data_IF_800917872938
#
_entry.id   IF_800917872938
#
_cell.length_a   1.000
_cell.length_b   1.000
_cell.length_c   1.000
_cell.angle_alpha   90.00
_cell.angle_beta   90.00
_cell.angle_gamma   90.00
#
_symmetry.space_group_name_H-M   'P 1'
#
loop_
_entity.id
_entity.type
_entity.pdbx_description
1 polymer ?
#
# COMPACT_ATOMS: atom_id res chain seq x y z
N UNK A 1 -75.14 20.45 18.78
CA UNK A 1 -72.93 21.20 18.69
C UNK A 1 -71.88 21.33 19.63
N UNK A 2 -71.31 20.30 19.92
CA UNK A 2 -70.22 20.78 21.33
C UNK A 2 -69.00 21.13 20.33
N UNK A 3 -68.38 22.30 20.44
CA UNK A 3 -67.20 22.96 20.07
C UNK A 3 -65.73 21.77 19.96
N UNK A 4 -65.35 21.75 18.98
CA UNK A 4 -63.71 21.20 18.54
C UNK A 4 -62.89 21.75 19.00
N UNK A 5 -62.37 21.14 20.24
CA UNK A 5 -61.21 21.32 21.03
C UNK A 5 -59.61 21.71 20.19
N UNK A 6 -59.46 22.61 19.53
CA UNK A 6 -57.90 22.22 18.69
C UNK A 6 -56.76 21.66 19.40
N UNK A 7 -56.11 20.92 19.63
CA UNK A 7 -55.25 20.47 20.10
C UNK A 7 -53.99 20.85 19.14
N UNK A 8 -53.18 22.01 20.31
CA UNK A 8 -52.01 21.91 20.32
C UNK A 8 -50.83 21.44 19.92
N UNK A 9 -50.23 21.05 18.52
CA UNK A 9 -48.51 20.32 18.59
C UNK A 9 -47.73 21.36 19.52
N UNK A 10 -46.91 20.55 20.32
CA UNK A 10 -45.99 20.76 21.12
C UNK A 10 -44.76 20.37 20.48
N UNK A 11 -45.00 19.25 19.85
CA UNK A 11 -43.82 17.78 19.69
C UNK A 11 -42.91 18.32 18.18
N UNK A 12 -43.38 19.54 17.31
CA UNK A 12 -42.28 19.74 16.42
C UNK A 12 -40.94 20.40 16.91
N UNK A 13 -41.24 21.47 18.10
CA UNK A 13 -39.90 22.45 18.48
C UNK A 13 -39.01 21.51 19.46
N UNK A 14 -39.20 20.48 20.20
CA UNK A 14 -38.66 19.75 21.28
C UNK A 14 -37.31 18.66 20.27
N UNK A 15 -37.74 18.32 19.25
CA UNK A 15 -37.29 17.59 18.48
C UNK A 15 -36.07 18.20 17.98
N UNK A 16 -36.16 19.19 17.36
CA UNK A 16 -35.11 20.15 16.56
C UNK A 16 -33.84 20.46 17.77
N UNK A 17 -34.45 20.83 19.01
CA UNK A 17 -33.21 20.81 20.20
C UNK A 17 -32.53 19.78 20.27
N UNK A 18 -33.11 18.33 20.38
CA UNK A 18 -32.42 16.61 20.95
C UNK A 18 -31.49 16.78 19.52
N UNK A 19 -31.98 17.63 18.26
CA UNK A 19 -31.05 17.07 16.81
C UNK A 19 -30.00 17.98 17.44
N UNK A 20 -29.87 19.41 17.64
CA UNK A 20 -29.01 19.96 18.03
C UNK A 20 -27.90 19.94 18.82
N UNK A 21 -28.12 19.39 19.78
CA UNK A 21 -27.25 18.78 21.04
C UNK A 21 -26.25 17.27 20.39
N UNK A 22 -26.89 16.50 20.04
CA UNK A 22 -26.18 15.32 19.28
C UNK A 22 -24.95 16.04 18.44
N UNK A 23 -24.97 16.80 17.58
CA UNK A 23 -24.03 17.62 17.06
C UNK A 23 -22.96 18.24 17.38
N UNK A 24 -23.29 18.62 18.31
CA UNK A 24 -22.16 19.62 19.15
C UNK A 24 -21.56 18.32 19.96
N UNK A 25 -21.97 17.75 20.97
CA UNK A 25 -21.20 16.45 21.88
C UNK A 25 -20.57 15.78 20.84
N UNK A 26 -20.51 15.82 19.46
CA UNK A 26 -19.38 14.93 18.10
C UNK A 26 -18.52 15.80 17.92
N UNK A 27 -18.35 16.97 17.90
CA UNK A 27 -17.45 18.18 17.70
C UNK A 27 -16.10 17.93 18.48
N UNK A 28 -17.22 17.95 19.92
CA UNK A 28 -15.58 17.80 21.28
C UNK A 28 -15.11 16.56 21.50
N UNK A 29 -15.41 15.66 20.72
CA UNK A 29 -14.16 14.07 21.16
C UNK A 29 -13.20 14.25 19.62
N UNK A 30 -12.69 15.23 19.14
CA UNK A 30 -11.94 15.42 18.06
C UNK A 30 -10.43 15.91 18.20
N UNK A 31 -10.43 16.39 19.29
CA UNK A 31 -9.23 17.08 19.49
C UNK A 31 -8.01 16.27 19.60
N UNK A 32 -6.85 16.95 19.10
CA UNK A 32 -5.64 16.33 18.92
C UNK A 32 -4.90 15.40 17.89
N UNK A 33 -4.63 15.28 17.08
CA UNK A 33 -3.11 14.79 16.47
C UNK A 33 -2.24 15.44 15.59
N UNK A 34 -0.89 15.46 15.90
CA UNK A 34 -0.14 15.97 14.93
C UNK A 34 -0.09 15.35 13.40
N UNK A 35 0.66 16.82 12.77
CA UNK A 35 0.48 16.42 11.02
C UNK A 35 2.13 15.38 10.99
N UNK A 36 2.34 14.80 10.34
CA UNK A 36 3.56 13.78 10.12
C UNK A 36 3.85 14.24 8.36
N UNK A 37 4.76 14.83 8.39
CA UNK A 37 4.86 15.70 6.47
C UNK A 37 5.99 14.51 6.24
N UNK A 38 5.49 14.45 4.67
CA UNK A 38 6.37 13.67 4.35
C UNK A 38 7.32 14.19 2.98
N UNK A 39 8.18 14.23 2.89
CA UNK A 39 9.24 14.52 2.03
C UNK A 39 9.02 14.23 0.51
N UNK A 40 9.32 15.12 -0.15
CA UNK A 40 9.03 15.12 -1.68
C UNK A 40 10.28 14.58 -1.98
N UNK A 41 10.24 13.72 -3.15
CA UNK A 41 11.73 12.86 -3.64
C UNK A 41 12.07 13.79 -4.65
N UNK A 42 12.91 14.62 -4.83
CA UNK A 42 13.16 15.53 -5.71
C UNK A 42 14.20 14.95 -7.00
N UNK A 43 13.65 15.39 -8.02
CA UNK A 43 13.64 14.65 -9.10
C UNK A 43 15.15 15.42 -9.92
N UNK A 44 16.28 15.00 -9.63
CA UNK A 44 17.47 15.69 -10.58
C UNK A 44 17.90 15.54 -11.87
N UNK A 45 17.66 16.82 -12.25
CA UNK A 45 17.60 16.71 -13.91
C UNK A 45 19.32 16.32 -14.26
N UNK A 46 19.60 15.15 -15.46
CA UNK A 46 21.25 15.01 -15.94
C UNK A 46 21.41 16.53 -16.44
N UNK A 47 22.19 17.09 -16.31
CA UNK A 47 23.25 17.88 -17.44
C UNK A 47 24.11 17.51 -17.93
N UNK A 48 24.98 18.20 -19.10
CA UNK A 48 25.85 17.61 -19.65
C UNK A 48 26.87 17.38 -18.50
N UNK A 49 27.71 16.01 -18.75
CA UNK A 49 28.99 15.95 -17.85
C UNK A 49 30.43 16.24 -17.95
N UNK A 50 30.41 17.26 -17.46
CA UNK A 50 32.11 17.96 -17.07
C UNK A 50 32.77 17.17 -16.69
N UNK A 51 34.14 17.02 -16.94
CA UNK A 51 35.31 16.06 -17.06
C UNK A 51 35.51 15.91 -15.33
N UNK A 52 35.47 15.00 -14.59
CA UNK A 52 36.11 14.40 -13.34
C UNK A 52 34.93 15.22 -12.15
N UNK A 53 33.89 15.23 -11.88
CA UNK A 53 33.85 15.36 -10.44
C UNK A 53 33.50 14.07 -9.93
N UNK A 54 34.35 13.58 -9.02
CA UNK A 54 34.48 12.72 -8.39
C UNK A 54 32.93 12.85 -7.55
N UNK A 55 32.12 11.50 -8.45
CA UNK A 55 30.77 11.00 -7.79
C UNK A 55 30.82 10.47 -6.23
N UNK A 56 30.68 11.48 -4.80
CA UNK A 56 30.36 10.66 -3.61
C UNK A 56 29.44 10.29 -2.80
N UNK A 57 29.44 9.49 -2.54
CA UNK A 57 28.41 8.32 -2.52
C UNK A 57 28.22 8.11 -1.21
N UNK A 58 27.14 7.97 -0.18
CA UNK A 58 26.69 7.49 1.26
C UNK A 58 26.13 6.59 1.40
N UNK A 59 25.65 5.56 0.07
CA UNK A 59 24.68 4.90 -0.04
C UNK A 59 25.41 3.39 -0.33
N UNK A 60 24.83 1.95 0.18
CA UNK A 60 25.26 0.77 -0.58
C UNK A 60 26.53 0.08 0.01
N UNK A 61 26.93 -1.25 0.05
CA UNK A 61 27.79 -1.61 0.66
C UNK A 61 29.22 -2.12 -0.33
N UNK A 62 30.25 -1.80 0.12
CA UNK A 62 31.42 -2.48 -0.46
C UNK A 62 32.42 -3.15 0.01
N UNK A 63 32.49 -4.12 -0.31
CA UNK A 63 33.54 -5.25 0.08
C UNK A 63 34.98 -5.66 -0.79
N UNK A 64 35.86 -5.48 -0.40
CA UNK A 64 37.19 -5.49 -0.85
C UNK A 64 38.09 -6.84 0.01
N UNK A 65 37.77 -8.12 -0.97
CA UNK A 65 38.90 -9.27 -0.18
C UNK A 65 38.26 -9.77 1.45
N UNK A 66 37.09 -9.64 1.34
CA UNK A 66 36.16 -9.49 2.84
C UNK A 66 36.60 -8.70 3.62
N UNK A 67 36.54 -7.19 3.46
CA UNK A 67 36.82 -6.07 4.38
C UNK A 67 36.21 -5.33 3.81
N UNK A 68 34.97 -4.36 4.85
CA UNK A 68 33.88 -3.47 4.52
C UNK A 68 34.78 -2.38 4.49
N UNK A 69 34.74 -1.25 3.42
CA UNK A 69 35.42 -0.20 3.13
C UNK A 69 33.76 0.77 3.37
N UNK A 70 34.40 1.65 4.44
CA UNK A 70 33.37 2.56 4.69
C UNK A 70 32.88 3.62 3.80
N UNK A 71 31.66 4.01 3.93
CA UNK A 71 31.73 5.51 3.10
C UNK A 71 31.82 6.44 3.67
N UNK A 72 32.24 8.00 2.87
CA UNK A 72 31.97 8.18 1.68
C UNK A 72 32.92 7.43 0.64
N UNK A 73 31.58 6.93 -0.27
CA UNK A 73 32.64 6.67 -1.26
C UNK A 73 33.13 7.56 -2.72
N UNK A 74 34.53 7.99 -2.89
CA UNK A 74 35.11 8.38 -4.10
C UNK A 74 34.75 7.38 -5.25
N UNK A 75 34.67 7.29 -5.89
CA UNK A 75 34.42 7.08 -7.42
C UNK A 75 35.11 7.49 -8.49
N UNK A 76 36.48 7.21 -8.98
CA UNK A 76 37.07 8.01 -9.49
C UNK A 76 37.33 6.47 -10.95
N UNK A 77 37.05 7.17 -12.36
CA UNK A 77 37.21 6.29 -13.43
C UNK A 77 38.44 6.72 -13.88
N UNK A 78 39.03 5.81 -14.61
CA UNK A 78 39.97 5.57 -15.72
C UNK A 78 39.82 4.48 -16.87
N UNK A 79 40.06 4.30 -17.99
CA UNK A 79 39.46 4.02 -19.24
C UNK A 79 40.27 2.07 -18.49
N UNK A 80 41.17 2.08 -17.37
CA UNK A 80 42.03 0.53 -17.46
C UNK A 80 41.95 0.38 -15.37
N UNK A 81 41.56 1.60 -14.84
CA UNK A 81 41.49 1.43 -13.67
C UNK A 81 40.42 2.00 -12.87
N UNK A 82 40.27 1.65 -11.71
CA UNK A 82 38.74 2.07 -11.12
C UNK A 82 39.20 2.18 -9.77
N UNK A 83 39.09 3.49 -8.95
CA UNK A 83 39.47 4.00 -7.74
C UNK A 83 38.15 3.73 -6.47
N UNK A 84 38.07 3.07 -5.67
CA UNK A 84 37.37 3.57 -5.21
C UNK A 84 37.65 3.66 -3.78
N UNK A 85 37.39 5.32 -3.24
CA UNK A 85 38.63 5.96 -2.08
C UNK A 85 39.96 5.49 -2.89
N UNK A 86 40.57 5.21 -1.73
CA UNK A 86 42.29 5.34 -1.82
C UNK A 86 42.76 3.78 -2.57
N UNK A 87 41.83 2.64 -2.68
CA UNK A 87 41.93 1.70 -2.62
C UNK A 87 41.52 1.46 -4.91
N UNK A 88 43.14 1.57 -5.10
CA UNK A 88 43.02 1.09 -6.73
C UNK A 88 43.05 -0.43 -7.46
N UNK A 89 41.80 -0.53 -7.93
CA UNK A 89 41.55 -1.30 -8.60
C UNK A 89 41.64 -2.02 -10.22
N UNK A 90 42.88 -2.65 -10.58
CA UNK A 90 42.93 -2.63 -11.92
C UNK A 90 42.19 -3.98 -12.50
N UNK A 91 42.04 -3.98 -14.04
CA UNK A 91 41.55 -5.01 -14.74
C UNK A 91 42.34 -6.50 -14.54
N UNK A 92 43.45 -6.68 -14.24
CA UNK A 92 43.90 -7.47 -13.69
C UNK A 92 44.19 -8.57 -12.54
N UNK A 93 43.39 -7.43 -11.69
CA UNK A 93 42.93 -7.93 -9.91
C UNK A 93 41.72 -8.92 -10.35
N UNK A 94 40.67 -8.31 -11.19
CA UNK A 94 39.72 -9.00 -11.25
C UNK A 94 39.37 -9.87 -12.35
N UNK A 95 38.65 -10.74 -12.53
CA UNK A 95 37.87 -11.59 -13.18
C UNK A 95 36.88 -10.90 -14.34
N UNK A 96 37.12 -10.51 -15.25
CA UNK A 96 36.02 -9.03 -16.31
C UNK A 96 35.87 -10.40 -17.39
N UNK A 97 35.89 -11.37 -17.62
CA UNK A 97 35.61 -12.31 -18.40
C UNK A 97 34.28 -12.19 -18.80
N UNK A 98 33.59 -12.22 -17.97
CA UNK A 98 31.75 -12.17 -17.61
C UNK A 98 31.30 -10.84 -18.23
N UNK A 99 32.34 -9.77 -18.05
CA UNK A 99 31.78 -8.55 -18.87
C UNK A 99 32.14 -8.67 -20.43
N UNK A 100 32.94 -9.61 -20.53
CA UNK A 100 33.53 -9.51 -22.23
C UNK A 100 32.13 -10.37 -22.95
N UNK A 101 32.09 -11.13 -22.16
CA UNK A 101 30.80 -12.22 -22.56
C UNK A 101 29.75 -11.44 -22.78
N UNK A 102 29.28 -10.77 -22.13
CA UNK A 102 27.84 -9.01 -22.27
C UNK A 102 28.03 -8.79 -22.68
N UNK A 103 29.48 -8.31 -23.18
CA UNK A 103 29.10 -7.13 -24.63
C UNK A 103 29.39 -7.80 -26.00
N UNK A 104 29.87 -9.58 -25.97
CA UNK A 104 29.57 -10.11 -26.86
C UNK A 104 28.08 -11.09 -27.74
N UNK A 105 27.41 -10.96 -26.63
CA UNK A 105 26.22 -12.01 -26.35
C UNK A 105 25.00 -10.67 -27.07
N UNK A 106 25.08 -9.29 -26.26
CA UNK A 106 24.54 -8.22 -26.95
C UNK A 106 24.49 -7.84 -28.36
N UNK A 107 25.53 -8.55 -29.35
CA UNK A 107 25.83 -8.29 -30.20
C UNK A 107 24.77 -9.50 -31.20
N UNK A 108 24.76 -10.61 -30.66
CA UNK A 108 24.46 -11.58 -31.35
C UNK A 108 22.74 -11.66 -31.25
N UNK A 109 22.03 -11.17 -29.88
CA UNK A 109 20.43 -11.39 -30.23
C UNK A 109 19.76 -10.05 -30.80
N UNK A 110 20.87 -9.10 -31.25
CA UNK A 110 20.21 -8.40 -32.08
C UNK A 110 19.63 -8.23 -33.24
N UNK A 111 20.41 -9.57 -34.05
CA UNK A 111 20.18 -10.04 -35.17
C UNK A 111 18.42 -10.57 -35.39
N UNK A 112 18.13 -10.98 -34.45
CA UNK A 112 16.62 -11.51 -35.14
C UNK A 112 15.16 -10.37 -35.31
N UNK A 113 15.37 -9.38 -35.61
CA UNK A 113 14.55 -8.65 -35.60
C UNK A 113 14.81 -7.61 -36.76
N UNK A 114 15.59 -7.59 -37.80
CA UNK A 114 15.92 -6.87 -39.06
C UNK A 114 15.50 -7.56 -40.40
N UNK A 115 14.35 -6.69 -40.48
CA UNK A 115 13.75 -6.82 -41.80
C UNK A 115 14.79 -6.47 -43.13
N UNK A 116 14.78 -6.65 -44.02
CA UNK A 116 15.85 -6.71 -44.73
C UNK A 116 15.65 -5.14 -45.59
N UNK A 117 15.79 -3.99 -44.58
CA UNK A 117 16.05 -3.00 -45.70
C UNK A 117 17.48 -2.52 -45.84
N UNK A 118 17.43 -2.17 -46.66
CA UNK A 118 18.88 -1.99 -48.25
C UNK A 118 19.28 -0.68 -47.44
N UNK A 119 20.46 -1.17 -46.66
CA UNK A 119 21.11 0.73 -46.52
C UNK A 119 22.71 0.32 -45.94
N UNK A 120 23.36 0.93 -46.96
CA UNK A 120 24.63 0.99 -47.25
C UNK A 120 26.16 0.60 -46.10
N UNK A 121 27.00 0.46 -46.55
CA UNK A 121 28.05 -0.04 -45.45
C UNK A 121 28.55 1.08 -44.02
N UNK A 122 27.42 0.33 -43.38
CA UNK A 122 27.27 1.23 -42.20
C UNK A 122 28.72 0.46 -41.00
N UNK A 123 29.99 1.69 -41.41
CA UNK A 123 31.05 1.51 -40.63
C UNK A 123 29.99 1.60 -38.86
N UNK A 124 29.57 0.78 -37.96
CA UNK A 124 29.31 0.54 -37.05
C UNK A 124 30.87 -0.13 -36.24
N UNK A 125 31.47 0.80 -36.41
CA UNK A 125 32.93 1.05 -34.86
C UNK A 125 32.40 1.77 -33.48
N UNK A 126 31.02 0.98 -32.98
CA UNK A 126 30.83 0.89 -31.35
C UNK A 126 32.98 1.03 -31.06
N UNK A 127 33.12 2.18 -30.36
CA UNK A 127 34.64 1.76 -30.25
C UNK A 127 34.32 0.77 -28.86
N UNK A 128 35.08 0.21 -29.04
CA UNK A 128 35.34 -1.33 -28.21
C UNK A 128 35.19 -0.85 -26.45
N UNK A 129 33.94 -1.26 -25.97
CA UNK A 129 33.92 -1.05 -24.88
C UNK A 129 34.67 -1.82 -23.87
N UNK A 130 36.23 -1.43 -23.12
CA UNK A 130 36.70 -1.81 -21.77
C UNK A 130 35.67 -2.27 -21.21
N UNK A 131 36.17 -3.98 -21.06
CA UNK A 131 35.01 -4.79 -19.90
C UNK A 131 35.49 -3.35 -18.30
N UNK A 132 36.43 -2.98 -18.34
CA UNK A 132 36.03 -1.89 -17.21
C UNK A 132 35.58 -0.99 -16.85
N UNK A 133 35.20 -0.36 -17.90
CA UNK A 133 34.09 0.49 -18.30
C UNK A 133 32.51 0.12 -17.54
N UNK A 134 32.05 -1.44 -18.17
CA UNK A 134 31.25 -1.86 -18.05
C UNK A 134 31.14 -2.05 -16.33
N UNK A 135 31.95 -2.64 -15.85
CA UNK A 135 32.00 -2.69 -14.87
C UNK A 135 31.95 -1.18 -13.79
N UNK A 136 32.66 -0.44 -13.66
CA UNK A 136 32.56 1.16 -13.54
C UNK A 136 31.39 1.78 -13.55
N UNK A 137 30.47 1.40 -14.64
CA UNK A 137 29.22 1.47 -14.74
C UNK A 137 28.15 0.82 -13.96
N UNK A 138 28.25 -0.27 -13.55
CA UNK A 138 27.92 -1.36 -12.66
C UNK A 138 27.80 -1.06 -11.27
N UNK A 139 28.99 -0.51 -10.82
CA UNK A 139 29.49 0.16 -9.44
C UNK A 139 29.08 1.59 -9.11
N UNK A 140 28.05 1.94 -10.22
CA UNK A 140 27.29 3.34 -9.76
C UNK A 140 26.05 2.53 -8.84
N UNK A 141 25.85 1.49 -9.04
CA UNK A 141 24.72 0.66 -8.28
C UNK A 141 24.79 1.11 -6.77
N UNK A 142 25.98 0.89 -6.48
CA UNK A 142 26.11 1.75 -5.09
C UNK A 142 25.45 3.16 -4.26
N UNK A 143 25.69 3.71 -5.41
CA UNK A 143 25.03 4.82 -4.97
C UNK A 143 23.27 4.93 -5.21
N UNK A 144 22.92 3.70 -5.55
CA UNK A 144 21.87 3.44 -5.28
C UNK A 144 20.99 2.86 -3.83
N UNK A 145 21.77 2.28 -3.10
CA UNK A 145 22.41 1.39 -1.81
C UNK A 145 22.48 0.05 -2.35
N UNK A 146 23.10 -0.13 -3.73
CA UNK A 146 23.47 -1.54 -3.92
C UNK A 146 24.74 -2.21 -3.05
N UNK A 147 25.03 -3.34 -3.11
CA UNK A 147 26.50 -4.04 -2.30
C UNK A 147 27.49 -4.39 -3.52
N UNK A 148 27.84 -4.38 -3.70
CA UNK A 148 29.47 -4.85 -4.41
C UNK A 148 30.49 -5.49 -3.78
N UNK A 149 30.51 -6.63 -3.90
CA UNK A 149 32.07 -7.63 -3.12
C UNK A 149 32.72 -7.86 -4.45
N UNK A 150 34.36 -7.48 -4.05
CA UNK A 150 35.42 -7.93 -4.97
C UNK A 150 36.23 -8.68 -4.12
N UNK A 151 36.65 -9.73 -5.06
CA UNK A 151 37.74 -10.91 -4.70
C UNK A 151 38.48 -10.99 -5.66
N UNK A 152 39.75 -10.64 -5.50
CA UNK A 152 41.13 -11.08 -6.12
C UNK A 152 41.08 -12.47 -6.63
N UNK A 153 40.74 -12.16 -7.81
CA UNK A 153 40.90 -13.31 -9.06
C UNK A 153 39.48 -13.62 -9.39
N UNK A 154 37.99 -13.00 -8.84
CA UNK A 154 36.87 -13.37 -9.17
C UNK A 154 36.40 -12.79 -9.84
N UNK A 155 35.48 -12.99 -10.54
CA UNK A 155 34.06 -11.67 -10.98
C UNK A 155 33.35 -10.99 -10.03
N UNK A 156 33.23 -9.70 -9.93
CA UNK A 156 33.00 -8.83 -9.45
C UNK A 156 31.14 -8.96 -9.25
N UNK A 157 30.79 -9.28 -7.72
CA UNK A 157 29.26 -9.74 -7.11
C UNK A 157 28.63 -8.32 -7.00
N UNK A 158 28.12 -8.14 -7.38
CA UNK A 158 26.82 -7.25 -7.76
C UNK A 158 25.37 -7.31 -7.41
N UNK A 159 25.12 -7.09 -6.46
CA UNK A 159 23.82 -6.98 -5.42
C UNK A 159 22.78 -5.79 -5.39
N UNK A 160 21.83 -6.15 -5.76
CA UNK A 160 20.69 -4.61 -6.15
C UNK A 160 20.17 -4.90 -4.96
N UNK A 161 19.56 -3.23 -4.57
CA UNK A 161 19.59 -2.78 -3.09
C UNK A 161 17.72 -3.95 -3.37
N UNK A 162 17.08 -4.34 -4.52
CA UNK A 162 15.94 -4.86 -4.21
C UNK A 162 16.31 -6.68 -4.67
N UNK A 163 17.30 -7.12 -4.68
CA UNK A 163 17.77 -8.71 -4.56
C UNK A 163 18.97 -8.83 -3.69
N UNK A 164 18.43 -10.07 -3.00
CA UNK A 164 19.67 -10.30 -2.15
C UNK A 164 20.82 -9.37 -1.43
N UNK A 165 20.80 -8.00 -1.12
CA UNK A 165 21.26 -7.30 -0.67
C UNK A 165 21.00 -7.06 0.45
N UNK A 166 19.37 -7.36 1.34
CA UNK A 166 19.36 -7.51 2.53
C UNK A 166 19.53 -8.90 3.43
N UNK A 167 19.17 -9.77 2.51
CA UNK A 167 19.84 -11.35 2.99
C UNK A 167 20.91 -11.57 3.21
N UNK A 168 21.76 -11.10 2.93
CA UNK A 168 23.52 -10.82 3.00
C UNK A 168 23.41 -9.56 4.69
N UNK A 169 23.32 -8.70 4.43
CA UNK A 169 23.31 -7.85 5.93
C UNK A 169 22.93 -8.49 6.69
N UNK A 170 21.73 -9.07 6.49
CA UNK A 170 21.14 -9.82 7.75
C UNK A 170 22.10 -10.57 8.54
N UNK A 171 22.63 -11.67 7.64
CA UNK A 171 23.57 -12.94 7.51
C UNK A 171 24.92 -11.70 8.07
N UNK A 172 25.09 -11.19 7.84
CA UNK A 172 26.89 -10.26 7.76
C UNK A 172 26.40 -10.18 9.37
N UNK A 173 25.62 -9.45 10.20
CA UNK A 173 25.23 -8.76 11.03
C UNK A 173 24.87 -9.80 12.22
N UNK A 174 25.15 -11.48 12.11
CA UNK A 174 25.26 -12.39 13.29
C UNK A 174 26.56 -12.40 13.69
N UNK A 175 26.43 -13.29 15.40
CA UNK A 175 27.94 -13.43 15.30
C UNK A 175 28.23 -15.23 14.34
N UNK A 176 29.61 -15.17 14.52
CA UNK A 176 30.31 -15.65 13.37
C UNK A 176 30.02 -17.27 13.27
N UNK A 177 29.88 -17.79 14.84
CA UNK A 177 29.44 -19.30 14.78
C UNK A 177 27.86 -19.68 14.34
N UNK A 178 26.90 -18.38 14.37
CA UNK A 178 25.38 -18.60 13.35
C UNK A 178 25.51 -18.45 11.67
N UNK A 179 26.43 -17.54 11.15
CA UNK A 179 26.25 -16.99 9.68
C UNK A 179 26.55 -18.46 9.15
N UNK A 180 27.12 -18.98 8.70
CA UNK A 180 27.09 -20.49 7.98
C UNK A 180 25.76 -21.17 8.43
N UNK A 181 25.37 -21.53 9.19
CA UNK A 181 23.84 -22.28 9.58
C UNK A 181 22.91 -21.55 8.76
N UNK A 182 22.99 -20.21 8.92
CA UNK A 182 21.54 -19.44 8.74
C UNK A 182 21.91 -18.27 7.12
N UNK A 183 22.89 -19.37 6.38
CA UNK A 183 23.14 -18.41 5.54
C UNK A 183 22.31 -19.32 4.36
N UNK A 184 21.01 -19.06 3.50
CA UNK A 184 20.48 -19.36 2.55
C UNK A 184 21.27 -18.51 1.07
N UNK A 185 21.76 -19.07 0.44
CA UNK A 185 22.38 -18.45 -0.61
C UNK A 185 21.30 -18.28 -1.54
N UNK A 186 21.06 -16.74 -2.09
CA UNK A 186 19.80 -16.31 -3.00
C UNK A 186 19.59 -17.31 -3.84
N UNK A 187 18.19 -17.46 -4.56
CA UNK A 187 18.36 -18.73 -5.63
C UNK A 187 18.49 -17.23 -7.36
N UNK A 188 18.28 -16.33 -6.79
CA UNK A 188 18.68 -15.08 -8.17
C UNK A 188 20.29 -15.43 -8.38
N UNK A 189 21.26 -16.25 -7.52
CA UNK A 189 22.49 -15.90 -7.81
C UNK A 189 22.93 -17.60 -8.45
N UNK A 190 22.42 -17.62 -9.92
CA UNK A 190 22.50 -18.72 -10.79
C UNK A 190 24.04 -19.31 -10.86
N UNK A 191 24.62 -18.29 -11.04
CA UNK A 191 26.31 -18.65 -11.31
C UNK A 191 26.42 -19.45 -9.87
N UNK A 192 27.26 -20.67 -10.59
CA UNK A 192 28.54 -21.17 -9.28
C UNK A 192 29.68 -19.89 -8.48
N UNK A 193 30.32 -19.40 -9.22
CA UNK A 193 31.54 -18.03 -9.30
C UNK A 193 30.72 -17.10 -8.30
N UNK A 194 29.40 -16.41 -8.20
CA UNK A 194 28.65 -15.62 -7.74
C UNK A 194 28.54 -16.43 -6.23
N UNK A 195 27.69 -17.83 -6.14
CA UNK A 195 27.61 -18.43 -5.05
C UNK A 195 28.94 -18.52 -4.23
N UNK A 196 30.10 -19.04 -4.95
CA UNK A 196 31.11 -19.30 -4.24
C UNK A 196 32.07 -17.46 -3.55
N UNK A 197 31.67 -16.71 -4.11
CA UNK A 197 32.22 -15.27 -3.99
C UNK A 197 30.87 -14.79 -2.54
N UNK A 198 29.84 -15.06 -2.60
CA UNK A 198 29.00 -14.99 -1.84
C UNK A 198 29.06 -15.87 -0.65
N UNK A 199 29.38 -17.23 -0.80
CA UNK A 199 29.79 -18.03 0.70
C UNK A 199 30.67 -17.78 1.47
N UNK A 200 31.92 -17.07 0.68
CA UNK A 200 33.07 -16.85 0.98
C UNK A 200 33.44 -15.83 2.01
N UNK A 201 32.71 -14.77 1.36
CA UNK A 201 32.22 -13.42 1.74
C UNK A 201 31.92 -14.15 3.45
N UNK A 202 30.84 -14.76 3.68
CA UNK A 202 30.08 -15.13 4.78
C UNK A 202 30.89 -15.95 6.34
N UNK A 203 31.73 -16.74 5.76
CA UNK A 203 33.07 -17.59 6.30
C UNK A 203 33.99 -16.33 6.29
N UNK A 204 35.16 -15.88 5.74
CA UNK A 204 36.17 -14.69 6.27
C UNK A 204 35.78 -13.42 6.50
N UNK A 205 34.34 -13.05 6.30
CA UNK A 205 33.88 -11.94 7.39
C UNK A 205 34.13 -11.37 8.10
N UNK A 206 34.64 -10.48 8.56
CA UNK A 206 35.06 -9.82 10.03
C UNK A 206 34.63 -8.55 10.18
N UNK A 207 33.23 -8.23 11.16
CA UNK A 207 32.14 -7.51 10.84
C UNK A 207 32.91 -6.00 11.86
N UNK A 208 33.11 -4.84 11.43
CA UNK A 208 33.32 -4.08 11.99
C UNK A 208 32.54 -3.28 12.73
N UNK A 209 32.57 -1.83 13.94
CA UNK A 209 31.59 -1.55 14.63
C UNK A 209 30.70 -0.79 13.83
N UNK A 210 31.64 0.12 12.81
CA UNK A 210 31.09 1.04 11.56
C UNK A 210 30.17 -0.07 10.68
N UNK A 211 30.77 -1.16 10.13
CA UNK A 211 29.83 -1.74 9.62
C UNK A 211 28.22 -2.35 10.56
N UNK A 212 28.62 -2.92 11.60
CA UNK A 212 27.21 -2.91 12.23
C UNK A 212 26.33 -2.10 12.43
N UNK A 213 26.85 -1.08 13.00
CA UNK A 213 26.18 0.02 13.20
C UNK A 213 24.96 0.61 11.95
N UNK A 214 25.83 0.28 10.90
CA UNK A 214 24.82 0.75 9.33
C UNK A 214 24.23 -0.32 9.40
N UNK A 215 25.07 -1.39 9.15
CA UNK A 215 23.81 -2.70 9.18
C UNK A 215 22.81 -2.77 9.59
N UNK A 216 22.75 -2.68 11.08
CA UNK A 216 21.99 -3.41 12.06
C UNK A 216 20.55 -1.85 11.26
N UNK A 217 20.81 -0.80 11.19
CA UNK A 217 19.53 0.24 10.67
C UNK A 217 18.78 -0.10 9.75
N UNK A 218 19.66 -0.68 8.42
CA UNK A 218 19.58 -0.74 7.76
C UNK A 218 18.68 -1.96 7.25
N UNK A 219 18.74 -2.92 8.21
CA UNK A 219 17.95 -4.05 8.22
C UNK A 219 17.06 -3.92 9.19
N UNK A 220 16.99 -3.35 9.91
CA UNK A 220 15.85 -2.63 10.65
C UNK A 220 15.28 -1.66 10.41
N UNK A 221 15.55 -0.80 9.80
CA UNK A 221 14.23 -0.05 8.26
C UNK A 221 13.57 -1.37 8.01
N UNK A 222 14.41 -1.95 6.97
CA UNK A 222 13.79 -3.15 5.96
C UNK A 222 12.84 -3.98 6.99
N UNK A 223 13.02 -4.79 7.90
CA UNK A 223 12.24 -5.48 8.63
C UNK A 223 10.53 -4.66 9.02
N UNK A 224 10.75 -3.14 9.44
CA UNK A 224 9.84 -2.95 10.05
C UNK A 224 9.04 -2.36 7.99
N UNK A 225 9.55 -2.01 7.21
CA UNK A 225 9.05 -1.87 5.70
C UNK A 225 7.71 -3.46 5.66
N UNK A 226 8.85 -4.50 5.55
CA UNK A 226 8.39 -5.84 5.31
C UNK A 226 7.01 -5.83 6.59
N UNK A 227 6.93 -5.77 7.49
CA UNK A 227 6.12 -6.04 8.61
C UNK A 227 4.68 -5.43 8.66
N UNK A 228 5.45 -3.72 7.98
CA UNK A 228 4.39 -3.05 7.28
C UNK A 228 3.71 -3.58 6.11
N UNK A 229 4.00 -4.00 4.60
CA UNK A 229 3.58 -5.04 3.91
C UNK A 229 3.04 -5.68 3.99
N UNK A 230 3.76 -6.73 4.52
CA UNK A 230 2.93 -7.87 5.57
C UNK A 230 1.29 -8.05 5.74
N UNK A 231 1.43 -6.95 6.78
CA UNK A 231 0.07 -6.19 7.59
C UNK A 231 -0.81 -5.81 6.91
N UNK A 232 -0.19 -5.03 5.68
CA UNK A 232 -1.07 -4.38 4.02
C UNK A 232 -1.99 -5.65 3.15
N UNK A 233 -0.80 -6.32 2.93
CA UNK A 233 -0.59 -7.35 1.92
C UNK A 233 -1.88 -8.57 2.74
N UNK A 234 -1.85 -8.81 3.92
CA UNK A 234 -2.65 -10.10 4.35
C UNK A 234 -4.18 -9.26 4.29
N UNK A 235 -4.44 -7.83 4.57
CA UNK A 235 -5.52 -7.45 4.60
C UNK A 235 -6.28 -7.36 3.33
N UNK A 236 -5.55 -6.92 2.62
CA UNK A 236 -6.06 -7.15 0.87
C UNK A 236 -6.39 -8.87 0.67
N UNK A 237 -5.83 -9.85 0.87
CA UNK A 237 -6.17 -10.88 0.73
C UNK A 237 -7.31 -10.98 1.29
N UNK A 238 -7.17 -10.83 2.91
CA UNK A 238 -8.52 -11.07 4.01
C UNK A 238 -9.65 -10.17 2.81
N UNK A 239 -9.82 -8.79 2.09
CA UNK A 239 -10.60 -8.25 1.99
C UNK A 239 -11.19 -9.25 0.62
N UNK A 240 -10.28 -9.95 0.11
CA UNK A 240 -10.78 -10.34 -1.36
C UNK A 240 -11.02 -11.20 -1.32
N UNK A 241 -11.04 -12.19 0.21
CA UNK A 241 -11.73 -13.22 0.34
C UNK A 241 -13.11 -12.88 0.34
N UNK A 242 -13.34 -11.76 1.32
CA UNK A 242 -14.90 -11.35 1.96
C UNK A 242 -15.64 -10.78 0.94
N UNK A 243 -15.20 -9.91 -0.10
CA UNK A 243 -15.74 -9.28 -1.40
C UNK A 243 -17.06 -9.98 -2.21
N UNK A 244 -16.43 -11.62 -1.86
CA UNK A 244 -17.44 -11.92 -2.45
C UNK A 244 -19.01 -12.70 -1.77
N UNK A 245 -18.68 -13.26 -0.64
CA UNK A 245 -19.94 -13.45 -0.10
C UNK A 245 -20.88 -12.46 0.66
N UNK A 246 -19.70 -11.19 0.83
CA UNK A 246 -20.65 -9.76 1.32
C UNK A 246 -21.46 -9.36 0.56
N UNK A 247 -20.74 -9.55 -1.02
CA UNK A 247 -21.91 -9.03 -2.23
C UNK A 247 -22.93 -9.83 -2.56
N UNK A 248 -22.94 -10.75 -2.36
CA UNK A 248 -23.70 -12.18 -2.58
C UNK A 248 -24.77 -11.76 -1.37
N UNK A 249 -24.26 -11.57 -0.34
CA UNK A 249 -25.33 -11.55 0.94
C UNK A 249 -26.05 -9.80 0.75
N UNK A 250 -25.05 -8.70 0.17
CA UNK A 250 -26.04 -7.28 -0.10
C UNK A 250 -26.67 -7.55 -1.26
N UNK A 251 -26.98 -8.56 -2.33
CA UNK A 251 -28.08 -8.55 -3.52
C UNK A 251 -29.29 -9.08 -2.63
N UNK A 252 -28.84 -10.05 -1.98
CA UNK A 252 -30.05 -11.00 -0.82
C UNK A 252 -30.96 -9.80 -0.39
N UNK A 253 -30.14 -9.15 0.61
CA UNK A 253 -30.60 -7.95 1.14
C UNK A 253 -31.08 -7.04 0.55
N UNK A 254 -30.79 -6.83 -0.52
CA UNK A 254 -31.53 -5.75 -1.71
C UNK A 254 -32.74 -5.76 -2.34
N UNK A 255 -32.89 -7.08 -2.78
CA UNK A 255 -34.16 -7.76 -3.03
C UNK A 255 -35.11 -7.71 -2.01
N UNK A 256 -34.83 -8.23 -0.44
CA UNK A 256 -35.77 -8.55 0.36
C UNK A 256 -36.14 -7.40 0.79
N UNK A 257 -35.62 -6.15 0.71
CA UNK A 257 -35.76 -4.73 1.10
C UNK A 257 -36.57 -4.15 -0.14
N UNK A 258 -36.52 -4.44 -1.33
CA UNK A 258 -37.39 -3.90 -2.20
C UNK A 258 -38.51 -5.05 -2.12
N UNK A 259 -38.60 -6.13 -2.13
CA UNK A 259 -40.15 -6.43 -1.83
C UNK A 259 -41.05 -6.26 -0.29
N UNK A 260 -39.79 -6.19 0.18
CA UNK A 260 -40.62 -5.43 1.50
C UNK A 260 -41.18 -3.76 1.47
N UNK A 261 -40.59 -3.16 0.40
CA UNK A 261 -40.80 -1.59 0.07
C UNK A 261 -42.14 -1.48 -0.61
N UNK A 262 -42.23 -2.60 -1.55
CA UNK A 262 -43.53 -2.85 -2.45
C UNK A 262 -44.57 -2.85 -1.53
N UNK A 263 -44.46 -3.86 -0.96
CA UNK A 263 -45.19 -4.56 -0.03
C UNK A 263 -45.88 -3.58 1.14
N UNK A 264 -44.83 -2.63 1.34
CA UNK A 264 -45.38 -1.63 2.77
C UNK A 264 -46.04 -0.51 2.24
N UNK A 265 -46.21 0.11 1.40
CA UNK A 265 -46.70 0.98 0.78
C UNK A 265 -47.43 1.79 1.85
N UNK A 266 -46.69 3.05 2.23
CA UNK A 266 -47.37 4.31 2.88
C UNK A 266 -48.62 4.48 2.52
N UNK A 267 -48.92 4.54 1.43
CA UNK A 267 -50.22 5.47 0.43
C UNK A 267 -51.40 4.37 1.40
N UNK A 268 -51.33 3.33 1.48
CA UNK A 268 -52.93 2.96 1.83
C UNK A 268 -53.76 3.05 2.86
N UNK A 269 -52.73 3.93 3.65
CA UNK A 269 -53.69 4.27 5.27
C UNK A 269 -54.81 4.57 5.31
N UNK A 270 -55.39 4.97 4.46
CA UNK A 270 -56.98 5.79 4.26
C UNK A 270 -57.92 4.82 5.50
N UNK A 271 -57.95 3.21 5.36
CA UNK A 271 -59.02 3.04 6.11
C UNK A 271 -58.19 2.28 7.16
N UNK A 272 -58.29 2.58 8.23
CA UNK A 272 -57.56 2.31 9.76
C UNK A 272 -59.06 1.12 10.52
N UNK A 273 -58.72 0.13 9.59
CA UNK A 273 -58.85 -1.08 11.07
C UNK A 273 -58.43 -1.29 12.31
N UNK A 274 -58.70 -2.07 12.90
CA UNK A 274 -57.89 -2.63 14.34
C UNK A 274 -56.55 -3.41 14.22
N UNK A 275 -57.47 -4.32 13.26
CA UNK A 275 -56.30 -5.51 12.41
C UNK A 275 -55.03 -4.70 11.36
N UNK A 276 -55.75 -3.24 10.90
CA UNK A 276 -54.50 -2.95 9.83
C UNK A 276 -52.99 -2.16 11.14
N UNK A 277 -53.26 -1.87 12.63
CA UNK A 277 -52.52 -0.97 12.60
C UNK A 277 -51.48 -2.27 13.45
N UNK A 278 -52.03 -3.48 13.38
CA UNK A 278 -51.12 -4.67 13.89
C UNK A 278 -50.19 -4.85 12.84
N UNK A 279 -50.83 -4.78 11.68
CA UNK A 279 -49.63 -5.19 10.70
C UNK A 279 -49.02 -4.11 10.39
N UNK A 280 -49.33 -2.47 10.41
CA UNK A 280 -48.42 -1.68 10.47
C UNK A 280 -47.30 -1.80 11.35
N UNK A 281 -47.53 -2.29 12.76
CA UNK A 281 -46.53 -2.32 13.93
C UNK A 281 -45.20 -3.02 13.47
N UNK A 282 -45.95 -4.36 12.87
CA UNK A 282 -44.93 -5.67 12.39
C UNK A 282 -44.32 -4.95 11.29
N UNK A 283 -44.88 -4.14 10.13
CA UNK A 283 -44.17 -3.61 9.15
C UNK A 283 -42.85 -2.41 9.54
N UNK A 284 -43.15 -2.00 10.53
CA UNK A 284 -41.98 -0.71 11.18
C UNK A 284 -40.71 -1.78 11.27
N UNK A 285 -40.92 -2.15 12.32
CA UNK A 285 -39.97 -3.56 13.01
C UNK A 285 -39.37 -3.81 12.05
N UNK A 286 -40.14 -4.35 10.99
CA UNK A 286 -39.07 -5.45 9.52
C UNK A 286 -38.34 -4.08 8.61
N UNK A 287 -39.08 -3.22 8.74
CA UNK A 287 -38.40 -1.81 8.00
C UNK A 287 -36.99 -1.90 8.43
N UNK A 288 -37.16 -1.50 10.22
CA UNK A 288 -36.13 -0.99 10.78
C UNK A 288 -34.60 -2.07 10.81
N UNK A 289 -35.37 -3.29 10.91
CA UNK A 289 -34.54 -4.55 10.85
C UNK A 289 -33.45 -4.55 9.41
N UNK A 290 -34.60 -4.00 8.54
CA UNK A 290 -34.01 -4.01 7.10
C UNK A 290 -32.84 -3.14 7.28
N UNK A 291 -32.87 -1.87 7.93
CA UNK A 291 -32.66 -0.31 7.56
C UNK A 291 -30.94 -0.56 8.42
N UNK A 292 -31.45 -1.88 9.68
CA UNK A 292 -29.83 -1.45 10.70
C UNK A 292 -28.79 -2.77 9.63
N UNK A 293 -29.41 -3.82 8.74
CA UNK A 293 -28.56 -4.53 8.08
C UNK A 293 -28.14 -3.88 7.07
N UNK A 294 -28.63 -3.00 5.99
CA UNK A 294 -28.04 -2.01 5.41
C UNK A 294 -26.79 -1.58 5.56
N UNK A 295 -27.40 -0.95 7.24
CA UNK A 295 -26.27 0.02 7.37
C UNK A 295 -24.95 -0.40 8.04
N UNK A 296 -25.11 -1.67 8.17
CA UNK A 296 -23.94 -2.50 8.56
C UNK A 296 -23.02 -2.91 7.44
N UNK A 297 -24.16 -3.34 6.08
CA UNK A 297 -22.92 -3.81 4.58
C UNK A 297 -22.25 -2.01 4.31
N UNK A 298 -23.35 -0.91 4.24
CA UNK A 298 -22.14 0.38 3.91
C UNK A 298 -21.06 0.49 5.17
N UNK A 299 -21.12 0.32 6.60
CA UNK A 299 -19.89 0.51 6.94
C UNK A 299 -19.24 -0.57 6.67
N UNK A 300 -19.19 -1.87 6.17
CA UNK A 300 -18.44 -3.23 6.20
C UNK A 300 -17.61 -2.36 4.63
N UNK A 301 -18.25 -1.47 3.32
CA UNK A 301 -17.91 -1.45 2.56
C UNK A 301 -17.17 0.09 2.78
N UNK A 302 -17.45 0.88 3.91
CA UNK A 302 -16.73 2.38 4.10
C UNK A 302 -15.43 1.66 4.44
N UNK A 303 -15.25 0.66 5.71
CA UNK A 303 -14.02 0.34 6.12
C UNK A 303 -13.33 0.30 4.74
N UNK A 304 -13.72 -1.10 4.00
CA UNK A 304 -13.23 -1.51 3.09
C UNK A 304 -12.33 -0.26 1.97
N UNK A 305 -13.17 0.37 1.45
CA UNK A 305 -13.40 1.74 0.89
C UNK A 305 -11.80 2.64 1.30
N UNK A 306 -11.71 2.42 2.73
CA UNK A 306 -10.70 2.99 3.29
C UNK A 306 -9.16 2.42 3.45
N UNK A 307 -10.12 1.70 3.35
CA UNK A 307 -7.95 0.64 3.70
C UNK A 307 -7.56 0.42 2.39
N UNK A 308 -8.41 0.17 1.08
CA UNK A 308 -7.63 0.53 -0.20
C UNK A 308 -7.18 1.94 -0.74
N UNK A 309 -7.68 3.13 0.34
CA UNK A 309 -6.98 4.44 -0.19
C UNK A 309 -8.04 4.86 -1.50
N UNK A 310 -8.99 4.30 -1.76
CA UNK A 310 -9.87 4.68 -2.59
C UNK A 310 -10.66 6.06 -2.57
N UNK A 311 -10.84 6.16 -1.04
CA UNK A 311 -11.43 7.16 -0.79
C UNK A 311 -10.56 8.43 -0.41
N UNK A 312 -10.22 9.59 -1.59
CA UNK A 312 -9.13 10.65 -1.36
C UNK A 312 -10.73 11.69 -1.06
N UNK A 313 -11.03 12.18 -0.23
CA UNK A 313 -11.73 13.17 0.79
C UNK A 313 -10.81 14.54 0.34
N UNK A 314 -12.01 15.54 0.09
CA UNK A 314 -11.14 16.69 -0.84
C UNK A 314 -11.40 17.98 0.13
N UNK A 315 -12.45 17.85 1.26
CA UNK A 315 -12.71 17.69 2.78
C UNK A 315 -11.59 17.97 3.35
N UNK A 316 -11.16 18.91 4.33
CA UNK A 316 -9.64 18.85 4.58
C UNK A 316 -10.96 18.45 6.44
N UNK A 317 -11.60 18.69 6.77
CA UNK A 317 -12.44 18.19 7.92
C UNK A 317 -12.62 16.68 8.24
N UNK A 318 -13.13 16.37 6.74
CA UNK A 318 -13.59 14.55 6.70
C UNK A 318 -12.11 13.85 6.48
N UNK A 319 -11.46 14.60 6.03
CA UNK A 319 -10.00 13.73 5.98
C UNK A 319 -9.02 13.59 7.34
N UNK A 320 -9.53 14.12 8.30
CA UNK A 320 -9.08 14.31 9.81
C UNK A 320 -10.23 13.18 10.32
N UNK A 321 -11.18 12.75 10.06
CA UNK A 321 -12.09 11.80 9.98
C UNK A 321 -11.90 10.42 9.47
N UNK A 322 -11.77 10.64 8.24
CA UNK A 322 -10.66 10.06 7.00
C UNK A 322 -9.84 9.02 7.72
N UNK A 323 -8.60 9.63 8.64
CA UNK A 323 -7.65 9.35 8.68
C UNK A 323 -7.63 8.12 9.76
N UNK A 324 -8.49 8.01 10.75
CA UNK A 324 -8.97 7.40 11.84
C UNK A 324 -9.86 5.90 11.62
N UNK A 325 -9.73 4.89 11.06
CA UNK A 325 -11.04 3.80 10.75
C UNK A 325 -12.17 3.86 12.08
N UNK A 326 -11.42 4.11 13.40
CA UNK A 326 -12.42 3.74 14.73
C UNK A 326 -13.28 4.76 14.76
N UNK A 327 -12.78 6.37 14.35
CA UNK A 327 -13.62 7.64 14.71
C UNK A 327 -14.84 7.02 13.38
N UNK A 328 -14.42 7.09 12.62
CA UNK A 328 -15.77 6.73 11.24
C UNK A 328 -16.63 5.61 11.37
N UNK A 329 -16.09 4.50 11.98
CA UNK A 329 -16.89 3.29 12.62
C UNK A 329 -17.58 4.08 14.03
N UNK A 330 -17.50 4.84 14.96
CA UNK A 330 -18.20 5.26 16.20
C UNK A 330 -18.99 6.16 15.61
N UNK A 331 -18.63 7.27 14.72
CA UNK A 331 -19.68 8.35 14.11
C UNK A 331 -20.91 7.33 13.55
N UNK A 332 -20.87 6.72 12.04
CA UNK A 332 -21.94 5.78 11.51
C UNK A 332 -22.48 5.26 12.41
N UNK A 333 -21.85 4.23 13.41
CA UNK A 333 -22.41 3.67 14.43
C UNK A 333 -23.55 4.18 15.49
N UNK A 334 -23.02 5.47 16.12
CA UNK A 334 -24.02 6.38 16.99
C UNK A 334 -25.04 6.81 15.63
N UNK A 335 -24.83 7.32 14.92
CA UNK A 335 -25.42 7.66 14.39
C UNK A 335 -26.76 6.90 13.56
N UNK A 336 -26.40 5.75 13.09
CA UNK A 336 -27.51 4.60 13.34
C UNK A 336 -28.21 4.14 14.53
N UNK A 337 -27.57 3.90 15.32
CA UNK A 337 -28.32 3.62 16.56
C UNK A 337 -29.31 4.31 17.08
N UNK A 338 -28.86 6.01 16.66
CA UNK A 338 -30.09 6.81 17.31
C UNK A 338 -30.91 7.28 16.34
N UNK A 339 -31.05 6.83 15.15
CA UNK A 339 -32.32 6.97 13.78
C UNK A 339 -32.95 6.00 14.36
N UNK A 340 -32.18 4.71 14.33
CA UNK A 340 -33.24 3.82 14.62
C UNK A 340 -33.99 3.19 15.80
N UNK A 341 -33.06 3.73 16.95
CA UNK A 341 -33.94 4.09 18.31
C UNK A 341 -34.76 5.40 17.80
N UNK A 342 -34.77 6.64 17.21
CA UNK A 342 -35.73 7.35 17.56
C UNK A 342 -37.29 6.87 16.43
N UNK A 343 -36.78 6.27 15.38
CA UNK A 343 -37.78 5.82 14.66
C UNK A 343 -38.61 4.25 14.86
N UNK A 344 -37.98 3.80 16.25
CA UNK A 344 -38.53 2.74 16.66
C UNK A 344 -39.24 3.29 18.26
N UNK A 345 -38.89 4.16 18.87
CA UNK A 345 -39.57 5.01 19.38
C UNK A 345 -40.64 5.74 19.11
N UNK A 346 -40.58 6.13 18.15
CA UNK A 346 -42.03 6.99 17.62
C UNK A 346 -42.45 6.28 16.11
N UNK A 347 -42.46 5.03 16.61
CA UNK A 347 -43.36 4.41 15.35
C UNK A 347 -44.60 4.11 15.35
N UNK A 348 -45.93 4.75 16.70
CA UNK A 348 -46.64 4.79 16.94
C UNK A 348 -47.40 5.89 15.96
N UNK A 349 -46.80 6.88 15.26
CA UNK A 349 -46.71 7.93 14.17
C UNK A 349 -46.93 8.11 13.51
N UNK A 350 -47.70 8.38 11.84
CA UNK A 350 -47.59 7.78 10.75
C UNK A 350 -46.73 8.37 10.23
N UNK A 351 -45.55 9.35 10.47
CA UNK A 351 -45.02 10.11 10.07
C UNK A 351 -43.68 9.18 10.40
N UNK A 352 -43.75 8.42 11.72
CA UNK A 352 -42.24 7.75 11.95
C UNK A 352 -42.54 6.51 10.80
N UNK A 353 -43.40 5.96 10.32
CA UNK A 353 -43.80 5.42 9.25
C UNK A 353 -43.27 5.26 8.00
N UNK A 354 -43.84 6.29 7.37
CA UNK A 354 -43.44 7.37 6.18
C UNK A 354 -41.95 7.41 6.37
N UNK A 355 -40.79 7.77 7.13
CA UNK A 355 -39.89 7.84 7.37
C UNK A 355 -38.97 6.93 7.28
N UNK A 356 -38.98 5.65 7.81
CA UNK A 356 -38.94 4.33 8.49
C UNK A 356 -38.76 3.94 6.43
N UNK A 357 -40.40 3.89 5.76
CA UNK A 357 -40.46 3.61 4.67
C UNK A 357 -39.23 4.28 3.93
N UNK A 358 -38.95 5.39 3.80
CA UNK A 358 -38.15 6.37 2.66
C UNK A 358 -36.50 5.90 3.00
N UNK A 359 -35.98 6.04 4.16
CA UNK A 359 -35.16 5.47 4.93
C UNK A 359 -34.87 4.53 4.47
N UNK A 360 -35.46 3.13 4.47
CA UNK A 360 -35.57 2.10 4.01
C UNK A 360 -34.85 1.98 2.47
N UNK A 361 -35.52 2.54 1.66
CA UNK A 361 -35.56 3.12 0.41
C UNK A 361 -34.14 3.92 -0.28
N UNK A 362 -33.54 4.75 0.42
CA UNK A 362 -32.99 5.22 0.15
C UNK A 362 -31.45 4.51 0.94
N UNK A 363 -31.41 3.68 1.70
CA UNK A 363 -30.16 3.05 2.13
C UNK A 363 -30.49 2.21 1.12
N UNK A 364 -31.47 1.04 0.48
CA UNK A 364 -31.19 0.37 -0.67
C UNK A 364 -30.88 0.64 -2.14
N UNK A 365 -30.87 1.46 -2.39
CA UNK A 365 -30.44 2.72 -3.41
C UNK A 365 -28.81 2.83 -3.23
N UNK A 366 -28.55 3.42 -2.36
CA UNK A 366 -26.96 3.47 -1.51
C UNK A 366 -26.49 1.89 -1.62
N UNK A 367 -27.05 0.92 -0.98
CA UNK A 367 -26.59 -0.47 -1.32
C UNK A 367 -26.15 -1.11 -2.72
N UNK A 368 -27.22 -0.69 -3.72
CA UNK A 368 -27.35 -0.74 -5.07
C UNK A 368 -26.00 -0.10 -5.76
N UNK A 369 -25.96 1.22 -5.37
CA UNK A 369 -24.70 2.13 -6.05
C UNK A 369 -23.68 0.98 -5.43
N UNK A 370 -22.89 1.13 -4.17
CA UNK A 370 -22.02 0.54 -3.88
C UNK A 370 -21.77 -1.00 -4.72
N UNK A 371 -22.61 -1.41 -4.67
CA UNK A 371 -22.82 -2.94 -5.50
C UNK A 371 -22.40 -3.05 -7.30
N UNK A 372 -23.28 -1.58 -8.17
CA UNK A 372 -22.43 -1.31 -9.14
C UNK A 372 -20.83 -0.97 -8.95
N UNK A 373 -20.23 0.12 -7.88
CA UNK A 373 -19.33 0.23 -7.94
C UNK A 373 -18.07 -0.89 -7.39
N UNK A 374 -18.35 -2.11 -6.78
CA UNK A 374 -17.67 -2.46 -6.55
C UNK A 374 -17.35 -4.11 -7.68
N UNK A 375 -18.75 -3.92 -8.67
CA UNK A 375 -18.24 -4.56 -9.87
C UNK A 375 -17.40 -4.09 -10.68
N UNK A 376 -16.75 -2.50 -10.67
CA UNK A 376 -16.54 -1.99 -11.81
C UNK A 376 -14.96 -1.96 -11.52
N UNK A 377 -14.40 -2.37 -9.95
CA UNK A 377 -12.98 -2.63 -9.43
C UNK A 377 -12.59 -4.00 -9.60
N UNK A 378 -13.45 -4.85 -9.19
CA UNK A 378 -13.53 -6.52 -9.45
C UNK A 378 -13.46 -6.82 -11.14
#
# INVERSE_FOLDING_TARGET
MPPRTSLGFPTVLQLSKAFSGLVVFCGLMMGTADAQQSRPMSMVLLGKPTPSEAAVSYSGYFFIDGVYVAPPYTIERDRDLVRVNDVEITAEQLDLSDYEVRLTGMAEHSEFRRRPMWRGPRMSRFPERSPMMMFSRDLANIQHGGTVILRSGSPPLILDPSVGDHSLLQVLCQPSSRRIADAICPPELVREADRETWMHLIDEFEPTAEFLARAEKQVQLQMAAEVSNEHQSASLIWSDRIAFPLTTFAILIVVLAFGHLLSSSPMSLHNQTPEAALLTKTNVVRSLGIIALLSAIDLIWTLTAHQTGMMRELNPLGNQIITNPSHLILFKVCITATSIGLLYRLHHLPIAQRAAWWCCLILTLLTARWLTFQSMFI
#
